data_IF_240112969792
#
_entry.id   IF_240112969792
#
_cell.length_a   1.000
_cell.length_b   1.000
_cell.length_c   1.000
_cell.angle_alpha   90.00
_cell.angle_beta   90.00
_cell.angle_gamma   90.00
#
_symmetry.space_group_name_H-M   'P 1'
#
loop_
_entity.id
_entity.type
_entity.pdbx_description
1 polymer ?
#
# COMPACT_ATOMS: atom_id res chain seq x y z
N UNK A 1 14.12 -0.75 0.69
CA UNK A 1 14.18 0.69 0.30
C UNK A 1 15.81 0.99 0.66
N UNK A 2 17.10 1.53 -0.43
CA UNK A 2 17.99 2.03 0.20
C UNK A 2 18.18 3.32 1.61
N UNK A 3 18.51 2.63 2.67
CA UNK A 3 18.41 4.00 3.54
C UNK A 3 19.55 4.95 2.95
N UNK A 4 18.54 6.01 3.62
CA UNK A 4 19.02 7.66 2.72
C UNK A 4 20.12 7.91 3.70
N UNK A 5 21.23 8.10 2.89
CA UNK A 5 22.52 8.54 3.43
C UNK A 5 22.68 9.46 4.79
N UNK A 6 21.84 10.42 5.03
CA UNK A 6 21.59 11.30 6.10
C UNK A 6 21.07 10.60 7.41
N UNK A 7 20.36 9.39 7.32
CA UNK A 7 19.87 8.43 8.32
C UNK A 7 21.08 7.46 8.57
N UNK A 8 21.86 7.04 7.93
CA UNK A 8 22.82 5.86 8.47
C UNK A 8 23.31 5.73 9.54
N UNK A 9 23.56 6.78 10.47
CA UNK A 9 24.15 7.05 11.52
C UNK A 9 23.23 6.19 12.58
N UNK A 10 21.78 6.13 12.27
CA UNK A 10 21.10 5.59 13.20
C UNK A 10 20.97 3.79 12.79
N UNK A 11 21.72 3.75 12.21
CA UNK A 11 21.80 1.90 12.07
C UNK A 11 23.33 1.64 12.77
N UNK A 12 23.10 0.70 13.58
CA UNK A 12 24.52 0.28 13.71
C UNK A 12 25.49 -0.83 12.79
N UNK A 13 26.43 -0.72 12.94
CA UNK A 13 27.41 -1.02 12.08
C UNK A 13 27.09 -2.29 11.33
N UNK A 14 26.79 -3.39 12.19
CA UNK A 14 26.58 -4.69 12.03
C UNK A 14 25.14 -4.90 11.09
N UNK A 15 24.19 -3.45 10.72
CA UNK A 15 22.94 -3.80 10.00
C UNK A 15 22.68 -4.66 9.20
N UNK A 16 24.02 -5.07 8.04
CA UNK A 16 23.85 -5.99 7.09
C UNK A 16 23.69 -7.18 7.57
N UNK A 17 24.36 -7.48 8.26
CA UNK A 17 24.43 -9.15 9.26
C UNK A 17 23.44 -8.89 10.05
N UNK A 18 22.64 -8.31 10.74
CA UNK A 18 21.78 -8.08 11.11
C UNK A 18 20.04 -7.92 10.47
N UNK A 19 20.29 -7.96 9.46
CA UNK A 19 19.21 -8.20 8.33
C UNK A 19 19.13 -9.15 7.27
N UNK A 20 20.78 -10.34 7.51
CA UNK A 20 20.95 -11.04 6.52
C UNK A 20 20.13 -11.96 7.52
N UNK A 21 20.61 -12.71 8.61
CA UNK A 21 20.09 -13.28 10.22
C UNK A 21 18.46 -13.24 10.34
N UNK A 22 18.09 -12.22 10.09
CA UNK A 22 16.66 -12.28 10.28
C UNK A 22 16.34 -12.91 8.70
N UNK A 23 16.23 -12.25 7.78
CA UNK A 23 15.58 -12.77 6.50
C UNK A 23 15.38 -13.92 5.80
N UNK A 24 16.81 -14.32 6.07
CA UNK A 24 17.59 -15.70 5.61
C UNK A 24 18.24 -16.85 6.26
N UNK A 25 18.06 -16.52 7.64
CA UNK A 25 18.50 -17.18 8.90
C UNK A 25 16.60 -17.47 9.16
N UNK A 26 16.55 -16.40 10.42
CA UNK A 26 14.85 -17.11 11.06
C UNK A 26 14.10 -17.09 9.86
N UNK A 27 13.73 -16.42 9.14
CA UNK A 27 12.31 -16.74 8.26
C UNK A 27 13.16 -17.29 7.22
N UNK A 28 13.89 -17.95 6.69
CA UNK A 28 14.51 -18.83 5.86
C UNK A 28 14.28 -18.33 4.57
N UNK A 29 14.32 -17.02 4.52
CA UNK A 29 13.89 -16.17 3.15
C UNK A 29 12.42 -16.09 2.78
N UNK A 30 11.67 -16.38 3.65
CA UNK A 30 10.12 -15.52 3.52
C UNK A 30 9.77 -14.63 4.27
N UNK A 31 8.47 -14.01 3.57
CA UNK A 31 8.01 -12.92 4.47
C UNK A 31 7.55 -13.40 5.86
N UNK A 32 7.44 -12.78 7.05
CA UNK A 32 6.71 -12.65 8.18
C UNK A 32 5.18 -12.66 7.97
N UNK A 33 4.39 -11.74 7.54
CA UNK A 33 3.31 -11.37 7.39
C UNK A 33 2.36 -12.14 6.24
N UNK A 34 2.72 -12.30 4.77
CA UNK A 34 2.38 -13.19 4.12
C UNK A 34 3.32 -14.33 3.22
N UNK A 35 4.06 -15.28 3.98
CA UNK A 35 4.72 -16.00 3.49
C UNK A 35 5.18 -16.00 2.30
N UNK A 36 5.39 -14.74 1.31
CA UNK A 36 6.10 -14.50 0.01
C UNK A 36 7.34 -14.85 -0.33
N UNK A 37 7.98 -16.12 -0.68
CA UNK A 37 9.53 -16.50 -0.66
C UNK A 37 10.30 -14.81 -1.05
N UNK A 38 11.03 -14.72 -1.17
CA UNK A 38 12.31 -14.19 -1.39
C UNK A 38 12.93 -14.37 -2.56
N UNK A 39 13.58 -13.12 -3.33
CA UNK A 39 14.66 -13.88 -4.27
C UNK A 39 14.08 -14.74 -5.05
N UNK A 40 12.60 -15.09 -5.35
CA UNK A 40 12.18 -15.73 -6.31
C UNK A 40 11.30 -14.87 -7.22
N UNK A 41 10.75 -15.22 -8.16
CA UNK A 41 9.42 -14.89 -9.25
C UNK A 41 8.42 -15.26 -8.39
N UNK A 42 7.06 -14.95 -8.44
CA UNK A 42 6.07 -14.95 -7.72
C UNK A 42 5.03 -14.35 -8.60
N UNK A 43 4.09 -15.21 -9.41
CA UNK A 43 2.98 -15.06 -10.21
C UNK A 43 1.88 -13.93 -9.08
N UNK A 44 1.70 -12.40 -9.40
CA UNK A 44 0.66 -11.86 -8.26
C UNK A 44 -0.78 -11.23 -9.16
N UNK A 45 -1.53 -10.97 -8.72
CA UNK A 45 -2.68 -10.67 -9.19
C UNK A 45 -2.57 -8.87 -8.42
N UNK A 46 -3.33 -7.90 -9.27
CA UNK A 46 -3.18 -6.74 -8.54
C UNK A 46 -3.63 -6.37 -7.04
N UNK A 47 -5.14 -7.16 -6.54
CA UNK A 47 -5.40 -6.93 -5.74
C UNK A 47 -4.09 -7.33 -4.61
N UNK A 48 -3.20 -8.15 -4.95
CA UNK A 48 -2.03 -9.23 -3.94
C UNK A 48 -2.47 -10.20 -3.90
N UNK A 49 -3.53 -10.91 -3.95
CA UNK A 49 -3.26 -12.35 -4.28
C UNK A 49 -2.23 -12.64 -5.08
N UNK A 50 -1.09 -13.76 -4.65
CA UNK A 50 -0.29 -14.67 -5.67
C UNK A 50 -0.08 -15.92 -5.46
N UNK A 51 0.21 -16.52 -6.15
CA UNK A 51 0.33 -18.20 -5.91
C UNK A 51 1.72 -18.69 -5.57
N UNK A 52 1.14 -19.94 -4.84
CA UNK A 52 2.05 -20.48 -3.95
C UNK A 52 2.59 -21.54 -4.62
N UNK A 53 3.26 -21.80 -5.36
CA UNK A 53 3.97 -23.08 -6.07
C UNK A 53 4.39 -24.16 -4.97
N UNK A 54 4.58 -24.36 -3.96
CA UNK A 54 5.01 -24.95 -2.66
C UNK A 54 3.42 -25.97 -2.52
N UNK A 55 3.04 -25.04 -2.23
CA UNK A 55 1.16 -25.20 -1.79
C UNK A 55 0.02 -25.77 -2.82
N UNK A 56 0.35 -25.31 -4.23
CA UNK A 56 0.13 -25.34 -5.61
C UNK A 56 -1.23 -24.18 -5.06
N UNK A 57 -1.59 -23.37 -4.85
CA UNK A 57 -2.27 -22.80 -4.08
C UNK A 57 -2.52 -21.21 -4.30
N UNK A 58 -3.64 -20.48 -4.97
CA UNK A 58 -3.60 -18.59 -4.53
C UNK A 58 -3.57 -18.75 -3.01
N UNK A 59 -2.94 -17.13 -2.67
CA UNK A 59 -2.54 -16.91 -1.10
C UNK A 59 -3.23 -15.99 -1.20
N UNK A 60 -3.89 -14.99 -0.45
CA UNK A 60 -4.16 -13.24 -0.35
C UNK A 60 -3.09 -12.54 -0.07
N UNK A 61 -3.39 -11.30 0.41
CA UNK A 61 -2.60 -10.36 1.09
C UNK A 61 -1.54 -11.02 2.38
N UNK A 62 -2.50 -11.13 2.80
CA UNK A 62 -2.53 -12.06 4.55
C UNK A 62 -1.17 -13.71 4.73
N UNK A 63 -1.30 -14.23 3.15
CA UNK A 63 -0.71 -15.41 3.56
C UNK A 63 -1.72 -16.43 3.50
N UNK A 64 -3.21 -16.26 3.60
CA UNK A 64 -3.79 -17.35 3.77
C UNK A 64 -4.32 -17.88 2.20
N UNK A 65 -4.77 -18.87 2.53
CA UNK A 65 -4.86 -19.82 1.16
C UNK A 65 -6.64 -19.58 0.59
N UNK A 66 -6.70 -19.47 -0.62
CA UNK A 66 -8.08 -18.76 -1.28
C UNK A 66 -8.27 -19.48 -2.57
N UNK A 67 -9.29 -20.19 -2.78
CA UNK A 67 -10.10 -20.37 -4.37
C UNK A 67 -10.09 -19.76 -4.68
N UNK A 68 -10.09 -19.63 -6.11
CA UNK A 68 -10.20 -18.73 -6.89
C UNK A 68 -11.50 -19.14 -7.39
N UNK A 69 -12.65 -18.44 -7.80
CA UNK A 69 -13.90 -19.32 -8.25
C UNK A 69 -13.51 -19.13 -9.76
N UNK A 70 -14.08 -20.18 -10.57
CA UNK A 70 -13.70 -20.92 -12.02
C UNK A 70 -14.11 -19.72 -12.56
N UNK A 71 -13.91 -19.17 -13.56
CA UNK A 71 -14.10 -18.47 -14.53
C UNK A 71 -14.61 -16.78 -14.55
N UNK A 72 -14.56 -16.76 -12.95
CA UNK A 72 -14.53 -15.04 -12.78
C UNK A 72 -13.49 -14.46 -12.87
N UNK A 73 -12.34 -14.79 -13.11
CA UNK A 73 -10.66 -13.94 -13.14
C UNK A 73 -10.63 -14.17 -14.39
N UNK A 74 -9.79 -13.13 -15.13
CA UNK A 74 -9.13 -13.70 -16.36
C UNK A 74 -7.53 -13.54 -15.63
N UNK A 75 -7.26 -14.82 -15.38
CA UNK A 75 -6.44 -15.05 -14.23
C UNK A 75 -5.12 -14.93 -15.27
N UNK A 76 -4.73 -15.37 -16.78
CA UNK A 76 -3.64 -15.26 -17.23
C UNK A 76 -3.72 -13.70 -18.02
N UNK A 77 -4.32 -12.79 -17.73
CA UNK A 77 -4.66 -11.58 -18.47
C UNK A 77 -4.02 -10.69 -17.04
N UNK A 78 -4.49 -10.86 -15.84
CA UNK A 78 -4.27 -10.26 -14.54
C UNK A 78 -2.82 -10.73 -13.94
N UNK A 79 -2.79 -11.89 -14.27
CA UNK A 79 -1.30 -12.39 -13.56
C UNK A 79 -0.27 -11.28 -13.97
N UNK A 80 0.72 -10.87 -12.73
CA UNK A 80 2.18 -10.49 -13.13
C UNK A 80 3.13 -11.19 -12.57
N UNK A 81 3.90 -11.37 -13.41
CA UNK A 81 5.67 -11.68 -12.45
C UNK A 81 6.04 -10.39 -11.86
N UNK A 82 6.33 -10.84 -10.41
CA UNK A 82 7.25 -9.90 -9.58
C UNK A 82 8.15 -10.44 -9.55
N UNK A 83 9.72 -9.95 -9.14
CA UNK A 83 10.92 -10.09 -8.33
C UNK A 83 10.74 -9.92 -7.22
N UNK A 84 10.75 -10.80 -5.91
CA UNK A 84 10.42 -10.78 -4.61
C UNK A 84 11.94 -9.90 -3.82
N UNK A 85 11.83 -9.25 -3.11
CA UNK A 85 12.90 -8.60 -2.55
C UNK A 85 12.13 -8.30 -1.08
N UNK A 86 13.05 -9.26 -0.34
CA UNK A 86 12.98 -9.02 1.38
C UNK A 86 13.33 -8.50 1.64
N UNK A 87 13.15 -7.15 2.67
CA UNK A 87 13.84 -6.38 3.20
C UNK A 87 13.82 -6.25 4.84
N UNK A 88 14.72 -6.17 6.08
CA UNK A 88 14.62 -6.44 7.24
C UNK A 88 13.66 -4.77 7.47
N UNK A 89 12.38 -4.74 8.20
CA UNK A 89 12.12 -4.08 9.07
C UNK A 89 12.17 -3.65 10.45
N UNK A 90 11.56 -2.46 11.60
CA UNK A 90 11.31 -2.40 13.22
C UNK A 90 9.71 -2.32 12.71
N UNK A 91 9.53 -3.91 13.54
CA UNK A 91 7.89 -3.52 13.66
C UNK A 91 7.15 -2.80 14.82
N UNK A 92 7.82 -1.91 15.60
CA UNK A 92 7.52 -0.60 16.12
C UNK A 92 7.65 0.88 15.34
N UNK A 93 8.45 0.66 14.10
CA UNK A 93 9.13 1.83 13.48
C UNK A 93 9.76 2.60 14.07
N UNK A 94 10.45 1.95 15.40
CA UNK A 94 11.57 2.69 15.90
C UNK A 94 12.67 2.24 15.50
N UNK A 95 13.56 2.58 14.65
CA UNK A 95 14.94 2.66 14.07
C UNK A 95 15.97 2.60 15.34
N UNK A 96 15.77 2.66 16.65
CA UNK A 96 17.19 2.64 17.23
C UNK A 96 17.08 1.30 18.29
N UNK A 97 15.33 0.35 17.97
CA UNK A 97 15.34 -0.83 18.72
C UNK A 97 15.76 -1.70 17.87
N UNK A 98 17.15 -2.08 17.29
CA UNK A 98 17.76 -3.22 17.00
C UNK A 98 17.57 -4.83 17.64
N UNK A 99 16.44 -4.76 18.62
CA UNK A 99 16.42 -6.24 18.89
C UNK A 99 15.68 -7.33 17.90
N UNK A 100 15.91 -8.65 18.13
CA UNK A 100 15.55 -9.56 17.06
C UNK A 100 14.23 -9.66 16.89
N UNK A 101 13.77 -9.34 17.94
CA UNK A 101 12.24 -9.99 18.23
C UNK A 101 11.55 -8.49 17.74
N UNK A 102 11.76 -6.91 17.39
CA UNK A 102 11.17 -6.07 16.54
C UNK A 102 11.76 -5.91 15.53
N UNK A 103 12.56 -6.96 14.89
CA UNK A 103 13.34 -6.99 13.42
C UNK A 103 12.01 -7.96 12.64
N UNK A 104 11.79 -7.79 11.53
CA UNK A 104 10.88 -8.65 10.77
C UNK A 104 11.31 -8.68 9.23
N UNK A 105 10.94 -9.72 8.84
CA UNK A 105 11.48 -9.63 7.13
C UNK A 105 10.11 -9.47 6.37
N UNK A 106 9.71 -8.33 5.89
CA UNK A 106 8.95 -8.45 5.10
C UNK A 106 9.72 -8.23 3.42
N UNK A 107 8.37 -8.63 2.48
CA UNK A 107 8.29 -8.28 1.15
C UNK A 107 8.13 -6.88 0.89
N UNK A 108 8.37 -6.41 -0.56
CA UNK A 108 7.92 -5.33 -0.91
C UNK A 108 6.70 -4.54 -0.74
N UNK A 109 5.44 -5.48 -0.74
CA UNK A 109 4.07 -4.57 -0.79
C UNK A 109 4.01 -4.82 0.21
N UNK A 110 4.17 -5.92 1.53
CA UNK A 110 4.10 -5.75 3.42
C UNK A 110 4.77 -4.53 3.67
N UNK A 111 5.66 -4.42 3.24
CA UNK A 111 6.72 -3.33 3.81
C UNK A 111 6.20 -2.25 3.46
N UNK A 112 5.63 -1.65 2.53
CA UNK A 112 4.72 -0.44 2.10
C UNK A 112 3.75 -0.51 2.76
N UNK A 113 2.98 -1.20 3.07
CA UNK A 113 1.62 -1.24 3.97
C UNK A 113 2.20 -1.06 5.71
N UNK A 114 3.31 -1.29 6.36
CA UNK A 114 3.59 -1.48 7.46
C UNK A 114 4.16 -0.43 7.36
N UNK A 115 4.84 0.58 6.65
CA UNK A 115 5.43 2.41 6.51
C UNK A 115 4.55 3.35 5.84
N UNK A 116 2.63 2.22 5.53
CA UNK A 116 1.60 3.85 5.07
C UNK A 116 2.16 4.94 5.60
N UNK A 117 1.30 4.76 6.89
CA UNK A 117 0.89 5.73 7.62
C UNK A 117 1.93 7.07 7.79
N UNK A 118 3.53 6.66 7.89
CA UNK A 118 4.22 7.44 7.74
C UNK A 118 4.71 8.01 6.16
N UNK A 119 4.60 7.05 5.47
CA UNK A 119 4.51 7.53 3.96
C UNK A 119 3.51 9.37 4.02
N UNK A 120 1.95 8.63 4.27
CA UNK A 120 1.38 10.09 4.28
C UNK A 120 1.57 10.77 5.06
N UNK A 121 1.91 10.80 6.46
CA UNK A 121 2.94 12.07 7.12
C UNK A 121 3.43 12.53 5.97
N UNK A 122 4.66 12.20 5.54
CA UNK A 122 5.68 12.55 4.83
C UNK A 122 5.21 13.14 3.44
N UNK A 123 4.14 12.59 2.50
CA UNK A 123 3.42 12.85 1.35
C UNK A 123 2.70 14.03 1.86
N UNK A 124 1.79 14.66 3.24
CA UNK A 124 1.05 15.43 3.55
C UNK A 124 2.14 16.57 3.88
N UNK A 125 3.55 16.58 4.41
CA UNK A 125 3.95 17.70 5.27
C UNK A 125 4.86 18.18 3.58
N UNK A 126 5.23 17.33 2.76
CA UNK A 126 5.54 17.71 1.53
C UNK A 126 4.96 18.52 0.64
N UNK A 127 3.49 18.68 0.55
CA UNK A 127 2.34 18.79 -0.35
C UNK A 127 2.07 19.94 0.52
N UNK A 128 1.96 20.04 1.69
CA UNK A 128 1.67 21.40 2.55
C UNK A 128 3.04 22.60 3.00
N UNK A 129 4.18 22.09 2.65
CA UNK A 129 5.33 22.87 2.06
C UNK A 129 5.36 23.46 1.32
N UNK A 130 5.20 22.38 -0.03
CA UNK A 130 4.70 23.19 -1.47
C UNK A 130 3.85 24.68 -1.25
N UNK A 131 2.50 23.99 -0.65
CA UNK A 131 1.48 25.19 -0.80
C UNK A 131 1.80 26.48 -0.05
N UNK A 132 2.69 26.05 0.84
CA UNK A 132 2.78 27.71 1.78
C UNK A 132 3.92 27.93 1.21
N UNK A 133 4.85 27.42 0.56
CA UNK A 133 6.33 28.34 -0.41
C UNK A 133 5.33 29.01 -1.58
N UNK A 134 4.24 28.38 -1.79
CA UNK A 134 3.67 29.23 -3.46
C UNK A 134 3.06 30.31 -2.48
N UNK A 135 2.11 30.11 -1.51
CA UNK A 135 1.52 31.60 -1.00
C UNK A 135 2.09 32.20 -0.41
N UNK A 136 3.53 31.91 0.32
CA UNK A 136 4.43 33.32 0.43
C UNK A 136 5.37 34.01 -0.35
N UNK A 137 5.48 32.95 -1.81
CA UNK A 137 6.24 33.93 -3.02
C UNK A 137 5.55 33.69 -4.13
N UNK A 138 4.29 33.00 -4.44
CA UNK A 138 3.34 33.66 -5.79
C UNK A 138 1.94 34.45 -5.31
N UNK A 139 1.92 35.12 -4.23
CA UNK A 139 0.66 35.38 -3.98
C UNK A 139 -0.59 35.16 -4.13
N UNK A 140 -1.62 35.64 -3.36
CA UNK A 140 -3.14 35.50 -3.36
C UNK A 140 -3.80 35.15 -4.81
N UNK A 141 -3.13 35.88 -5.64
CA UNK A 141 -3.59 36.12 -6.99
C UNK A 141 -3.10 34.78 -8.09
N UNK A 142 -2.75 34.20 -7.86
CA UNK A 142 -2.20 32.97 -8.67
C UNK A 142 -3.62 31.53 -7.89
N UNK A 143 -4.34 31.43 -7.02
CA UNK A 143 -5.00 30.85 -7.03
C UNK A 143 -6.95 31.62 -7.67
N UNK A 144 -6.95 32.70 -7.53
CA UNK A 144 -7.87 33.03 -8.36
C UNK A 144 -7.97 33.12 -9.84
N UNK A 145 -6.74 33.44 -10.46
CA UNK A 145 -6.65 32.86 -11.66
C UNK A 145 -7.12 31.77 -12.15
N UNK A 146 -6.82 30.69 -11.39
CA UNK A 146 -7.11 29.46 -11.88
C UNK A 146 -8.32 28.67 -11.79
N UNK A 147 -9.30 29.36 -10.51
CA UNK A 147 -10.29 29.45 -9.96
C UNK A 147 -11.24 30.02 -11.53
N UNK A 148 -11.51 30.96 -11.95
CA UNK A 148 -12.12 32.18 -12.00
C UNK A 148 -12.28 32.65 -13.53
N UNK A 149 -11.81 32.22 -14.43
CA UNK A 149 -12.49 33.02 -15.76
C UNK A 149 -13.61 32.16 -16.44
N UNK A 150 -14.72 31.73 -15.70
CA UNK A 150 -15.91 31.52 -16.12
C UNK A 150 -16.76 32.58 -15.51
N UNK A 151 -17.33 33.86 -16.70
CA UNK A 151 -18.12 34.20 -16.27
C UNK A 151 -19.45 33.54 -15.25
N UNK A 152 -20.04 34.66 -14.63
CA UNK A 152 -20.97 34.08 -13.20
C UNK A 152 -22.17 34.01 -14.19
N UNK A 153 -22.88 32.75 -14.21
CA UNK A 153 -24.36 32.77 -14.89
C UNK A 153 -25.35 34.00 -14.21
N UNK A 154 -25.68 34.77 -14.90
CA UNK A 154 -26.91 35.62 -14.73
C UNK A 154 -28.06 35.03 -13.98
N UNK A 155 -28.61 34.89 -13.20
CA UNK A 155 -29.67 34.43 -12.57
C UNK A 155 -30.75 34.84 -13.30
N UNK A 156 -31.44 33.54 -14.08
CA UNK A 156 -32.49 33.70 -15.16
C UNK A 156 -32.99 32.24 -15.25
N UNK A 157 -34.12 32.34 -14.80
CA UNK A 157 -35.56 31.66 -13.95
C UNK A 157 -35.34 30.14 -14.49
N UNK A 158 -35.64 29.13 -13.56
CA UNK A 158 -36.96 27.76 -13.57
C UNK A 158 -36.87 26.86 -15.14
N UNK A 159 -36.70 25.78 -14.93
CA UNK A 159 -37.26 24.52 -15.08
C UNK A 159 -36.87 23.51 -14.09
N UNK A 160 -37.70 22.65 -13.66
CA UNK A 160 -37.55 21.04 -12.99
C UNK A 160 -38.11 20.22 -14.10
N UNK A 161 -37.91 18.91 -14.62
CA UNK A 161 -38.28 17.84 -13.57
C UNK A 161 -36.95 16.81 -13.77
N UNK A 162 -36.84 16.05 -13.05
CA UNK A 162 -37.88 15.26 -12.27
C UNK A 162 -37.63 13.42 -12.24
N UNK A 163 -37.00 13.04 -11.22
CA UNK A 163 -36.96 10.90 -11.38
C UNK A 163 -35.34 11.23 -12.04
N UNK A 164 -34.72 9.56 -11.20
CA UNK A 164 -34.98 8.53 -10.79
C UNK A 164 -33.95 8.12 -10.03
N UNK A 165 -34.32 7.49 -8.68
CA UNK A 165 -33.59 6.32 -8.01
C UNK A 165 -32.13 6.24 -7.56
N UNK A 166 -32.16 6.49 -6.00
CA UNK A 166 -32.04 5.66 -5.44
C UNK A 166 -30.38 5.08 -4.90
N UNK A 167 -29.97 5.06 -3.70
CA UNK A 167 -28.60 4.22 -3.20
C UNK A 167 -29.35 2.70 -2.71
N UNK A 168 -28.60 1.97 -3.21
CA UNK A 168 -28.41 0.59 -2.31
C UNK A 168 -27.08 0.65 -1.64
N UNK A 169 -27.74 0.62 -0.10
CA UNK A 169 -27.05 0.10 0.83
C UNK A 169 -27.28 -0.90 1.11
N UNK A 170 -27.17 -2.15 1.96
CA UNK A 170 -27.06 -3.11 2.81
C UNK A 170 -28.41 -3.67 2.63
N UNK A 171 -28.35 -5.12 2.58
CA UNK A 171 -28.82 -6.44 3.27
C UNK A 171 -28.51 -7.09 4.05
N UNK A 172 -28.73 -7.45 4.90
CA UNK A 172 -27.94 -8.64 6.36
C UNK A 172 -29.70 -9.50 6.64
N UNK A 173 -29.24 -10.35 7.17
CA UNK A 173 -30.54 -11.38 7.53
C UNK A 173 -31.08 -12.24 6.75
N UNK A 174 -31.24 -13.30 6.65
CA UNK A 174 -31.79 -14.51 7.46
C UNK A 174 -33.59 -14.37 7.20
N UNK A 175 -34.13 -15.94 6.21
CA UNK A 175 -34.02 -17.24 7.33
C UNK A 175 -34.69 -18.32 6.47
N UNK A 176 -34.18 -18.86 7.23
CA UNK A 176 -35.34 -20.36 7.51
C UNK A 176 -35.25 -21.48 6.28
N UNK A 177 -34.88 -22.45 7.20
CA UNK A 177 -35.78 -23.82 6.90
C UNK A 177 -35.63 -24.19 5.52
N UNK A 178 -35.30 -25.37 4.86
CA UNK A 178 -35.66 -26.80 4.85
C UNK A 178 -34.57 -27.66 5.11
#
# INVERSE_FOLDING_TARGET
MPIRRGYRFFYPIDSPQLSTGIRFGRTKGRCEACARPGRRTVFCLGDGRWWDEEAASWRDGAGQIVCLAAGVDDLLGAARTKRMALAAAHRNHDTADNSPTNLAAFCQRCHMVHDWAEHQRRWWRALFRRTALGDLFRGPDSWLKAIGSSRAPTAGQANLPGTALQRCRQNTRASHNF
#
